data_IF_703300277821
#
_entry.id   IF_703300277821
#
_cell.length_a   1.000
_cell.length_b   1.000
_cell.length_c   1.000
_cell.angle_alpha   90.00
_cell.angle_beta   90.00
_cell.angle_gamma   90.00
#
_symmetry.space_group_name_H-M   'P 1'
#
loop_
_entity.id
_entity.type
_entity.pdbx_description
1 polymer ?
#
# COMPACT_ATOMS: atom_id res chain seq x y z
N UNK A 1 22.91 14.55 16.32
CA UNK A 1 22.77 14.65 17.93
C UNK A 1 23.88 13.84 18.47
N UNK A 2 25.15 14.43 19.17
CA UNK A 2 26.36 13.56 19.54
C UNK A 2 25.76 12.33 20.16
N UNK A 3 26.75 11.03 19.43
CA UNK A 3 26.87 9.87 19.56
C UNK A 3 25.63 9.12 19.00
N UNK A 4 24.97 9.57 18.08
CA UNK A 4 23.95 8.68 17.16
C UNK A 4 24.37 8.37 16.08
N UNK A 5 24.63 6.89 15.55
CA UNK A 5 25.49 6.19 14.63
C UNK A 5 24.28 6.30 13.25
N UNK A 6 22.91 5.57 13.88
CA UNK A 6 21.82 5.86 12.26
C UNK A 6 20.49 6.48 12.94
N UNK A 7 19.89 7.13 12.08
CA UNK A 7 18.95 6.81 12.53
C UNK A 7 17.33 6.61 10.69
N UNK A 8 16.72 5.79 11.18
CA UNK A 8 15.73 4.80 10.49
C UNK A 8 14.26 5.27 10.78
N UNK A 9 13.44 4.99 9.18
CA UNK A 9 12.58 5.51 9.28
C UNK A 9 11.25 4.04 9.46
N UNK A 10 10.98 3.69 10.52
CA UNK A 10 9.99 3.35 11.09
C UNK A 10 8.18 3.44 10.68
N UNK A 11 7.99 4.89 9.93
CA UNK A 11 6.64 4.55 9.30
C UNK A 11 6.59 4.68 7.87
N UNK A 12 5.17 4.91 7.28
CA UNK A 12 5.46 4.68 6.25
C UNK A 12 5.91 5.73 5.09
N UNK A 13 5.87 6.46 4.09
CA UNK A 13 6.24 6.86 3.12
C UNK A 13 5.72 7.16 2.29
N UNK A 14 4.92 9.41 1.70
CA UNK A 14 3.89 8.95 0.87
C UNK A 14 5.36 9.28 -0.55
N UNK A 15 5.34 8.67 -1.31
CA UNK A 15 5.80 8.36 -2.35
C UNK A 15 5.14 8.74 -3.25
N UNK A 16 3.43 9.35 -3.45
CA UNK A 16 3.31 10.57 -4.63
C UNK A 16 3.82 12.00 -4.60
N UNK A 17 4.74 12.08 -3.64
CA UNK A 17 5.28 13.39 -2.82
C UNK A 17 6.38 14.01 -3.79
N UNK A 18 7.09 12.63 -4.21
CA UNK A 18 8.21 12.61 -4.93
C UNK A 18 8.41 11.99 -6.49
N UNK A 19 7.06 10.93 -6.33
CA UNK A 19 7.21 10.16 -8.09
C UNK A 19 5.66 10.02 -8.07
N UNK A 20 5.55 10.23 -9.68
CA UNK A 20 4.23 9.62 -10.29
C UNK A 20 4.49 8.53 -11.18
N UNK A 21 3.69 8.38 -11.90
CA UNK A 21 3.48 7.62 -12.98
C UNK A 21 4.53 7.69 -14.15
N UNK A 22 4.82 8.79 -14.36
CA UNK A 22 6.03 9.12 -15.39
C UNK A 22 7.44 9.29 -15.02
N UNK A 23 7.54 9.64 -13.55
CA UNK A 23 8.93 9.28 -13.19
C UNK A 23 8.64 10.26 -12.01
N UNK A 24 10.35 10.95 -11.33
CA UNK A 24 10.21 11.66 -10.49
C UNK A 24 9.67 13.15 -10.78
N UNK A 25 9.38 13.60 -9.91
CA UNK A 25 8.52 15.09 -9.66
C UNK A 25 9.67 16.08 -10.07
N UNK A 26 10.57 16.31 -9.34
CA UNK A 26 12.00 16.99 -9.71
C UNK A 26 12.90 15.90 -9.39
N UNK A 27 14.14 17.22 -9.36
CA UNK A 27 15.50 16.89 -9.10
C UNK A 27 16.22 16.44 -8.20
N UNK A 28 15.41 16.49 -6.88
CA UNK A 28 15.69 16.13 -5.22
C UNK A 28 15.24 14.74 -5.02
N UNK A 29 14.15 14.20 -6.03
CA UNK A 29 13.43 13.26 -6.13
C UNK A 29 14.06 11.86 -5.98
N UNK A 30 14.71 12.07 -6.97
CA UNK A 30 15.85 10.77 -6.91
C UNK A 30 16.65 10.65 -5.89
N UNK A 31 17.34 11.70 -5.48
CA UNK A 31 18.54 12.05 -4.78
C UNK A 31 17.69 11.28 -3.35
N UNK A 32 17.04 11.96 -3.19
CA UNK A 32 15.86 11.69 -1.52
C UNK A 32 15.55 10.20 -1.67
N UNK A 33 15.14 9.80 -2.38
CA UNK A 33 14.65 7.76 -2.62
C UNK A 33 16.00 7.42 -2.27
N UNK A 34 17.18 7.65 -2.92
CA UNK A 34 18.51 7.05 -2.79
C UNK A 34 18.93 6.87 -1.32
N UNK A 35 19.08 7.85 -0.95
CA UNK A 35 19.65 8.73 0.57
C UNK A 35 18.69 7.32 1.62
N UNK A 36 17.32 7.66 1.48
CA UNK A 36 16.37 7.03 1.65
C UNK A 36 16.71 5.48 1.90
N UNK A 37 16.55 4.67 1.17
CA UNK A 37 16.84 3.81 0.98
C UNK A 37 17.85 3.27 1.49
N UNK A 38 19.13 4.15 1.18
CA UNK A 38 20.83 3.65 1.68
C UNK A 38 20.81 3.55 3.02
N UNK A 39 20.61 4.82 3.75
CA UNK A 39 20.54 5.38 5.17
C UNK A 39 19.80 4.75 5.99
N UNK A 40 18.52 4.91 5.79
CA UNK A 40 17.29 5.08 6.09
C UNK A 40 16.67 4.30 6.52
N UNK A 41 16.92 2.71 5.72
CA UNK A 41 16.02 1.81 5.78
C UNK A 41 16.57 0.18 6.69
N UNK A 42 16.35 0.24 7.71
CA UNK A 42 16.86 -1.11 8.73
C UNK A 42 15.96 -1.70 8.08
N UNK A 43 16.44 -3.11 7.32
CA UNK A 43 16.13 -4.29 7.44
C UNK A 43 15.37 -4.28 6.14
N UNK A 44 13.72 -3.77 5.90
CA UNK A 44 12.94 -4.15 4.72
C UNK A 44 11.72 -2.66 4.58
N UNK A 45 11.87 -2.04 3.68
CA UNK A 45 11.48 -0.67 3.17
C UNK A 45 9.63 -1.08 3.50
N UNK A 46 8.92 -0.32 4.47
CA UNK A 46 7.43 -0.19 4.76
C UNK A 46 6.48 0.86 3.51
N UNK A 47 5.92 0.21 2.89
CA UNK A 47 5.01 1.23 1.70
C UNK A 47 3.70 0.39 1.69
N UNK A 48 2.57 1.56 2.48
CA UNK A 48 1.28 1.03 1.72
C UNK A 48 0.52 1.29 0.74
N UNK A 49 -0.11 0.84 -0.35
CA UNK A 49 -0.55 1.13 -1.67
C UNK A 49 -2.05 0.82 -0.91
N UNK A 50 -2.53 -0.15 0.04
CA UNK A 50 -3.72 -0.47 0.62
C UNK A 50 -3.85 -1.29 -0.63
N UNK A 51 -4.53 -1.15 -1.53
CA UNK A 51 -5.21 -2.28 -2.84
C UNK A 51 -4.49 -1.99 -3.90
N UNK A 52 -4.98 -2.93 -4.95
CA UNK A 52 -4.28 -3.13 -6.03
C UNK A 52 -5.16 -2.23 -7.51
N UNK A 53 -6.59 -2.60 -6.97
CA UNK A 53 -7.58 -2.44 -7.47
C UNK A 53 -8.43 -0.79 -7.74
N UNK A 54 -8.17 0.05 -9.20
CA UNK A 54 -8.49 1.43 -8.85
C UNK A 54 -10.07 1.88 -8.45
N UNK A 55 -10.64 0.94 -8.60
CA UNK A 55 -12.10 0.75 -7.97
C UNK A 55 -12.29 0.86 -6.42
N UNK A 56 -11.24 0.33 -5.54
CA UNK A 56 -10.88 0.62 -4.03
C UNK A 56 -10.21 1.61 -3.43
N UNK A 57 -9.03 1.93 -4.30
CA UNK A 57 -8.20 2.78 -4.28
C UNK A 57 -8.94 4.01 -4.31
N UNK A 58 -9.87 4.52 -5.45
CA UNK A 58 -10.95 5.72 -5.36
C UNK A 58 -11.50 5.45 -4.15
N UNK A 59 -12.24 5.32 -3.56
CA UNK A 59 -13.19 5.06 -2.05
C UNK A 59 -11.93 5.40 -1.21
N UNK A 60 -10.75 4.46 -1.38
CA UNK A 60 -9.70 4.81 -0.04
C UNK A 60 -9.02 6.07 -0.41
N UNK A 61 -9.31 7.02 -1.43
CA UNK A 61 -8.80 8.36 -1.59
C UNK A 61 -6.87 8.36 -1.93
N UNK A 62 -6.42 6.36 -2.33
CA UNK A 62 -5.35 6.24 -3.03
C UNK A 62 -4.80 6.72 -4.64
N UNK A 63 -3.66 6.75 -4.68
CA UNK A 63 -3.40 6.81 -6.23
C UNK A 63 -3.33 5.71 -6.47
N UNK A 64 -3.63 5.04 -7.88
CA UNK A 64 -2.92 4.00 -8.68
C UNK A 64 -1.93 3.46 -8.22
N UNK A 65 -2.22 2.12 -8.14
CA UNK A 65 -0.86 1.01 -7.93
C UNK A 65 -0.09 0.79 -8.80
N UNK A 66 -0.36 1.25 -9.93
CA UNK A 66 0.48 1.74 -11.20
C UNK A 66 2.19 2.57 -10.72
N UNK A 67 1.49 3.29 -9.67
CA UNK A 67 2.66 4.03 -8.70
C UNK A 67 3.32 4.18 -7.94
N UNK A 68 3.12 2.72 -7.16
CA UNK A 68 3.21 1.45 -6.48
C UNK A 68 4.77 0.60 -7.43
N UNK A 69 4.28 -0.05 -8.48
CA UNK A 69 5.31 -0.71 -9.38
C UNK A 69 6.21 0.54 -9.81
N UNK A 70 6.31 1.73 -10.06
CA UNK A 70 7.32 2.31 -10.58
C UNK A 70 7.95 2.77 -9.27
N UNK A 71 7.77 2.81 -7.87
CA UNK A 71 8.51 2.60 -6.73
C UNK A 71 9.41 1.57 -6.87
N UNK A 72 8.71 0.64 -6.91
CA UNK A 72 9.35 -0.41 -6.75
C UNK A 72 10.33 -1.08 -7.85
N UNK A 73 9.90 -0.46 -9.32
CA UNK A 73 11.47 -0.59 -10.06
C UNK A 73 12.28 0.35 -9.49
N UNK A 74 11.82 1.73 -9.40
CA UNK A 74 13.46 2.80 -8.92
C UNK A 74 14.39 2.22 -7.68
N UNK A 75 13.26 1.13 -6.32
CA UNK A 75 13.74 0.84 -5.59
C UNK A 75 14.96 -0.65 -5.92
N UNK A 76 14.46 -1.49 -6.17
CA UNK A 76 15.12 -2.64 -6.91
C UNK A 76 16.55 -2.48 -7.84
N UNK A 77 16.01 -1.30 -8.36
CA UNK A 77 17.31 -0.63 -9.49
C UNK A 77 18.30 -0.13 -8.52
N UNK A 78 17.92 0.88 -7.16
CA UNK A 78 19.01 1.37 -6.41
C UNK A 78 19.81 0.46 -5.30
N UNK A 79 18.74 -0.30 -5.00
CA UNK A 79 19.44 -1.64 -4.32
C UNK A 79 20.52 -2.67 -5.07
N UNK A 80 19.92 -2.84 -6.16
CA UNK A 80 20.90 -3.92 -7.31
C UNK A 80 22.14 -3.09 -7.54
N UNK A 81 22.12 -1.81 -7.78
CA UNK A 81 23.16 -1.28 -7.91
C UNK A 81 24.35 -0.92 -6.78
N UNK A 82 23.71 -0.96 -4.92
CA UNK A 82 24.85 -1.03 -4.09
C UNK A 82 24.78 -1.99 -3.43
N UNK A 83 24.29 -3.54 -4.06
CA UNK A 83 24.91 -4.97 -4.13
C UNK A 83 24.17 -5.13 -2.30
N UNK A 84 22.64 -4.53 -2.19
CA UNK A 84 22.02 -4.27 -1.18
C UNK A 84 20.83 -5.17 -0.99
N UNK A 85 20.85 -6.63 0.05
CA UNK A 85 20.10 -7.33 0.11
C UNK A 85 18.45 -6.78 1.12
N UNK A 86 17.72 -5.95 0.47
CA UNK A 86 17.07 -5.25 1.17
C UNK A 86 15.53 -5.24 -0.10
N UNK A 87 14.44 -5.67 0.97
CA UNK A 87 13.49 -5.26 -0.10
C UNK A 87 12.07 -4.46 0.59
N UNK A 88 11.08 -4.34 -0.35
CA UNK A 88 9.75 -3.24 -0.10
C UNK A 88 8.80 -4.62 0.48
N UNK A 89 8.44 -4.21 1.77
CA UNK A 89 7.03 -4.39 2.31
C UNK A 89 5.56 -4.04 2.18
N UNK A 90 5.14 -4.67 1.43
CA UNK A 90 3.50 -3.44 1.19
C UNK A 90 2.61 -4.13 2.37
N UNK A 91 1.86 -3.18 2.59
CA UNK A 91 0.55 -3.25 3.56
C UNK A 91 -0.55 -3.13 2.78
N UNK A 92 -1.43 -4.41 3.18
CA UNK A 92 -2.77 -4.25 2.00
C UNK A 92 -3.69 -4.15 3.07
N UNK A 93 -5.30 -3.17 2.84
CA UNK A 93 -6.39 -3.06 3.60
C UNK A 93 -7.39 -4.24 2.75
N UNK A 94 -8.29 -5.37 3.86
CA UNK A 94 -9.09 -5.96 3.28
C UNK A 94 -10.69 -5.72 3.55
N UNK A 95 -12.07 -5.63 2.70
CA UNK A 95 -13.18 -5.62 3.59
C UNK A 95 -13.39 -4.29 3.55
N UNK A 96 -12.75 -3.13 2.89
CA UNK A 96 -12.89 -1.53 2.27
C UNK A 96 -14.10 -1.23 2.17
N UNK A 97 -15.03 -0.56 2.49
CA UNK A 97 -16.11 -0.39 1.67
C UNK A 97 -15.73 0.13 0.11
N UNK A 98 -16.62 -0.18 -0.75
CA UNK A 98 -16.22 -0.87 -2.14
C UNK A 98 -14.97 -2.04 -2.84
N UNK A 99 -14.70 -2.65 -1.58
CA UNK A 99 -14.12 -3.97 -1.60
C UNK A 99 -14.84 -4.89 -2.12
N UNK A 100 -14.59 -6.08 -2.95
CA UNK A 100 -15.73 -7.26 -3.40
C UNK A 100 -15.05 -8.31 -3.35
N UNK A 101 -15.09 -9.35 -3.01
CA UNK A 101 -14.17 -10.70 -3.36
C UNK A 101 -13.58 -10.99 -4.21
N UNK A 102 -13.79 -10.49 -5.29
CA UNK A 102 -12.90 -10.42 -6.60
C UNK A 102 -11.86 -9.38 -6.25
N UNK A 103 -12.35 -8.42 -5.79
CA UNK A 103 -10.90 -7.20 -6.39
C UNK A 103 -10.01 -8.04 -5.04
N UNK A 104 -10.17 -8.48 -3.99
CA UNK A 104 -9.11 -9.41 -3.42
C UNK A 104 -8.36 -10.82 -4.21
N UNK A 105 -9.52 -11.09 -4.68
CA UNK A 105 -8.92 -12.29 -5.68
C UNK A 105 -7.98 -11.72 -6.79
N UNK A 106 -8.16 -11.06 -7.33
CA UNK A 106 -6.77 -9.99 -8.40
C UNK A 106 -5.86 -9.55 -7.41
N UNK A 107 -6.32 -8.68 -6.23
CA UNK A 107 -5.01 -8.57 -5.63
C UNK A 107 -4.04 -9.65 -5.39
N UNK A 108 -4.38 -10.75 -4.55
CA UNK A 108 -3.49 -11.86 -4.15
C UNK A 108 -3.22 -12.41 -5.40
N UNK A 109 -3.90 -12.58 -6.49
CA UNK A 109 -3.20 -12.69 -8.03
C UNK A 109 -2.48 -11.77 -8.86
N UNK A 110 -2.05 -10.79 -8.51
CA UNK A 110 -1.66 -9.45 -9.08
C UNK A 110 0.07 -9.92 -9.31
N UNK A 111 0.21 -9.87 -10.27
CA UNK A 111 1.91 -10.55 -10.92
C UNK A 111 2.86 -9.30 -10.21
N UNK A 112 2.62 -8.08 -10.13
CA UNK A 112 3.68 -7.24 -9.42
C UNK A 112 3.86 -7.22 -8.05
N UNK A 113 3.04 -8.31 -7.28
CA UNK A 113 3.84 -8.60 -6.08
C UNK A 113 4.43 -9.92 -5.85
N UNK A 114 4.78 -10.70 -7.06
CA UNK A 114 5.54 -12.10 -7.03
C UNK A 114 7.05 -11.08 -6.25
N UNK A 115 7.44 -12.14 -5.20
CA UNK A 115 8.75 -11.88 -4.89
C UNK A 115 8.77 -11.23 -3.79
N UNK A 116 7.76 -10.33 -3.39
CA UNK A 116 7.25 -9.52 -2.06
C UNK A 116 6.90 -10.49 -1.10
N UNK A 117 7.83 -9.89 -0.04
CA UNK A 117 7.36 -10.72 1.27
C UNK A 117 6.01 -10.15 2.01
N UNK A 118 4.64 -10.49 1.51
CA UNK A 118 4.10 -10.28 2.14
C UNK A 118 3.52 -11.08 3.32
N UNK A 119 3.04 -9.95 4.32
CA UNK A 119 2.83 -10.21 5.90
C UNK A 119 1.79 -9.46 6.40
N UNK A 120 1.43 -8.79 6.06
CA UNK A 120 0.08 -7.70 6.28
C UNK A 120 -0.81 -7.08 5.47
N UNK A 121 -2.09 -8.20 5.59
CA UNK A 121 -3.44 -7.90 5.17
C UNK A 121 -4.28 -7.51 6.38
N UNK A 122 -4.59 -6.29 6.81
CA UNK A 122 -5.44 -6.20 7.84
C UNK A 122 -6.73 -5.89 7.62
N UNK A 123 -7.71 -6.19 7.92
CA UNK A 123 -9.22 -6.03 7.48
C UNK A 123 -9.48 -4.26 8.40
N UNK A 124 -10.49 -3.79 7.61
CA UNK A 124 -10.80 -2.61 7.65
C UNK A 124 -11.31 -2.34 9.15
N UNK A 125 -10.80 -1.41 9.88
CA UNK A 125 -11.43 -0.94 11.06
C UNK A 125 -11.74 0.14 11.00
N UNK A 126 -13.38 0.47 11.40
CA UNK A 126 -14.23 2.10 11.04
C UNK A 126 -13.62 2.56 12.37
N UNK A 127 -12.76 3.87 12.01
CA UNK A 127 -12.83 5.06 13.32
C UNK A 127 -12.83 5.81 12.80
N UNK A 128 -13.33 6.60 14.20
CA UNK A 128 -14.00 7.75 14.02
C UNK A 128 -13.44 9.00 13.02
N UNK A 129 -14.40 9.72 12.68
CA UNK A 129 -13.80 11.17 11.81
C UNK A 129 -13.46 10.46 10.22
N UNK A 130 -13.62 9.26 9.56
CA UNK A 130 -12.80 9.22 8.11
C UNK A 130 -13.72 8.78 7.45
N UNK A 131 -13.91 9.13 6.41
CA UNK A 131 -14.34 8.88 5.31
C UNK A 131 -15.13 6.92 5.07
N UNK A 132 -13.85 6.58 5.40
CA UNK A 132 -14.02 4.97 5.03
C UNK A 132 -15.29 4.80 5.92
N UNK A 133 -15.32 5.15 7.48
CA UNK A 133 -16.06 5.27 8.42
C UNK A 133 -17.45 5.46 7.63
N UNK A 134 -17.89 6.79 7.07
CA UNK A 134 -19.33 6.91 7.15
C UNK A 134 -19.49 6.15 5.56
N UNK A 135 -19.03 5.93 4.76
CA UNK A 135 -18.92 4.91 3.72
C UNK A 135 -19.68 3.08 4.79
N UNK A 136 -18.31 3.05 5.91
CA UNK A 136 -18.90 1.59 6.36
C UNK A 136 -20.79 1.90 7.15
N UNK A 137 -20.85 2.71 7.64
CA UNK A 137 -22.07 2.73 8.73
C UNK A 137 -23.22 3.41 7.49
N UNK A 138 -23.03 3.89 6.78
CA UNK A 138 -24.28 4.31 5.82
C UNK A 138 -24.36 3.98 4.52
N UNK A 139 -23.61 3.27 4.18
CA UNK A 139 -23.36 2.74 2.36
C UNK A 139 -23.21 3.74 1.56
N UNK A 140 -23.23 5.05 1.84
CA UNK A 140 -23.09 5.72 0.79
C UNK A 140 -21.93 6.42 0.71
N UNK A 141 -21.70 7.18 -0.65
CA UNK A 141 -20.09 7.49 -0.90
C UNK A 141 -20.35 9.15 -0.46
N UNK A 142 -19.97 9.94 0.79
CA UNK A 142 -20.23 11.31 1.05
C UNK A 142 -19.85 12.20 -0.05
N UNK A 143 -19.17 12.28 -0.96
CA UNK A 143 -18.77 12.85 -2.08
C UNK A 143 -19.20 12.81 -2.88
N UNK A 144 -20.47 11.42 -3.48
CA UNK A 144 -21.01 11.60 -4.47
C UNK A 144 -22.96 11.14 -4.42
N UNK A 145 -22.94 10.60 -2.71
CA UNK A 145 -24.06 10.55 -2.32
C UNK A 145 -24.72 8.92 -3.35
N UNK A 146 -23.59 8.41 -3.71
CA UNK A 146 -24.09 7.10 -4.17
C UNK A 146 -24.30 5.68 -3.39
N UNK A 147 -24.53 4.31 -3.59
CA UNK A 147 -24.30 3.93 -3.06
C UNK A 147 -23.24 3.14 -2.93
N UNK A 148 -22.80 2.41 -2.03
CA UNK A 148 -20.73 1.93 -1.46
C UNK A 148 -21.44 0.70 -1.45
N UNK A 149 -21.12 -0.58 -1.71
CA UNK A 149 -21.04 -1.84 -0.83
C UNK A 149 -19.96 -2.13 0.24
N UNK A 150 -20.40 -2.60 1.07
CA UNK A 150 -19.46 -2.45 2.23
C UNK A 150 -20.35 -4.04 3.40
N UNK A 151 -18.76 -4.73 3.01
CA UNK A 151 -19.03 -6.25 3.60
C UNK A 151 -19.01 -5.91 5.41
N UNK A 152 -20.14 -6.54 5.85
CA UNK A 152 -20.52 -6.60 7.49
C UNK A 152 -20.24 -7.84 7.75
N UNK A 153 -20.47 -9.07 7.34
CA UNK A 153 -20.73 -10.27 7.24
C UNK A 153 -18.92 -11.05 8.23
N UNK A 154 -19.31 -11.04 9.37
CA UNK A 154 -17.67 -11.44 9.58
C UNK A 154 -16.90 -12.75 8.69
N UNK A 155 -17.34 -13.74 9.29
CA UNK A 155 -17.34 -14.93 7.95
C UNK A 155 -16.58 -14.09 6.01
N UNK A 156 -17.30 -13.77 5.84
CA UNK A 156 -17.06 -12.99 4.94
C UNK A 156 -15.94 -11.85 4.88
N UNK A 157 -15.77 -11.00 5.62
CA UNK A 157 -14.40 -10.16 5.51
C UNK A 157 -12.55 -10.99 5.67
N UNK A 158 -13.17 -12.62 6.78
CA UNK A 158 -12.36 -13.72 7.27
C UNK A 158 -11.98 -14.23 5.40
N UNK A 159 -12.99 -14.51 4.87
CA UNK A 159 -12.72 -15.04 3.59
C UNK A 159 -11.82 -14.28 2.57
N UNK A 160 -12.31 -12.98 2.51
CA UNK A 160 -11.41 -12.03 1.93
C UNK A 160 -9.86 -12.15 2.40
N UNK A 161 -10.05 -11.55 3.14
CA UNK A 161 -8.70 -12.14 4.08
C UNK A 161 -7.37 -13.28 4.03
N UNK A 162 -8.83 -14.46 3.63
CA UNK A 162 -7.93 -15.55 3.57
C UNK A 162 -7.28 -15.96 2.40
N UNK A 163 -7.33 -15.18 0.98
CA UNK A 163 -6.60 -14.94 -0.28
C UNK A 163 -5.77 -14.99 -0.49
N UNK A 164 -4.72 -14.66 0.96
CA UNK A 164 -3.50 -14.41 0.77
C UNK A 164 -2.50 -15.08 1.93
N UNK A 165 -3.04 -15.97 2.29
CA UNK A 165 -2.94 -17.12 3.62
C UNK A 165 -2.99 -18.18 2.88
N UNK A 166 -3.73 -18.22 2.18
CA UNK A 166 -4.23 -19.59 1.13
C UNK A 166 -2.96 -20.19 0.99
N UNK A 167 -1.53 -20.90 1.07
CA UNK A 167 -0.84 -21.46 0.47
C UNK A 167 -1.09 -22.25 -0.57
N UNK A 168 -0.91 -22.08 -1.84
CA UNK A 168 -0.68 -23.13 -2.89
C UNK A 168 0.21 -24.06 -2.38
#
# INVERSE_FOLDING_TARGET
VKGIRNAYIGSGIRYDLFLNENGFVDKTSYPYLKELILDHTSGRLKVAPEHTEDNVLYYMGKPSFRLFCRLRKEFDKITRNAGLHTGIVPYFISSHPGCRMSDMEKLAANPALKGIYMDQVQDVTPTPMTTSSVMFYSGLDPRTMKPVFTEHNPERKKMQKSFFFKKK
#
